data_IF_102638253190
#
_entry.id   IF_102638253190
#
_cell.length_a   1.000
_cell.length_b   1.000
_cell.length_c   1.000
_cell.angle_alpha   90.00
_cell.angle_beta   90.00
_cell.angle_gamma   90.00
#
_symmetry.space_group_name_H-M   'P 1'
#
loop_
_entity.id
_entity.type
_entity.pdbx_description
1 polymer ?
#
# COMPACT_ATOMS: atom_id res chain seq x y z
N UNK A 1 6.79 48.77 -21.93
CA UNK A 1 7.58 47.68 -21.47
C UNK A 1 7.31 48.38 -19.78
N UNK A 2 7.64 47.74 -18.91
CA UNK A 2 7.19 46.44 -18.52
C UNK A 2 6.65 45.94 -17.27
N UNK A 3 5.84 45.26 -17.34
CA UNK A 3 5.40 44.63 -16.16
C UNK A 3 5.82 43.77 -15.51
N UNK A 4 6.43 44.60 -14.08
CA UNK A 4 6.86 43.84 -13.01
C UNK A 4 6.05 42.38 -12.86
N UNK A 5 6.11 41.34 -13.29
CA UNK A 5 5.42 40.05 -12.71
C UNK A 5 6.45 39.44 -11.52
N UNK A 6 6.51 39.96 -10.27
CA UNK A 6 6.48 39.22 -9.12
C UNK A 6 6.03 37.94 -8.97
N UNK A 7 7.08 36.78 -9.69
CA UNK A 7 6.64 34.93 -9.07
C UNK A 7 6.87 34.74 -7.95
N UNK A 8 6.02 35.20 -6.88
CA UNK A 8 5.55 34.99 -5.27
C UNK A 8 5.46 33.03 -5.51
N UNK A 9 6.32 32.90 -4.68
CA UNK A 9 6.45 31.08 -4.92
C UNK A 9 5.01 30.73 -4.58
N UNK A 10 4.52 29.63 -4.90
CA UNK A 10 3.17 29.41 -5.20
C UNK A 10 2.94 28.31 -3.85
N UNK A 11 4.30 28.36 -3.07
CA UNK A 11 4.39 27.00 -2.27
C UNK A 11 4.05 28.22 -0.74
N UNK A 12 3.05 28.22 -0.42
CA UNK A 12 3.39 28.54 1.21
C UNK A 12 4.20 28.57 2.37
N UNK A 13 4.61 29.38 3.63
CA UNK A 13 5.76 29.01 3.95
C UNK A 13 6.15 28.10 4.63
N UNK A 14 7.03 27.49 4.62
CA UNK A 14 7.70 25.86 4.93
C UNK A 14 7.33 26.04 6.69
N UNK A 15 6.30 25.26 6.89
CA UNK A 15 6.36 25.07 8.26
C UNK A 15 7.04 23.99 8.73
N UNK A 16 7.30 24.39 9.99
CA UNK A 16 8.09 23.05 10.53
C UNK A 16 7.92 21.19 10.73
N UNK A 17 8.35 20.66 10.30
CA UNK A 17 8.01 19.60 10.37
C UNK A 17 7.61 18.92 12.16
N UNK A 18 6.13 18.28 12.81
CA UNK A 18 6.05 18.19 13.90
C UNK A 18 6.36 16.78 14.59
N UNK A 19 7.51 16.96 14.78
CA UNK A 19 8.35 15.69 15.45
C UNK A 19 7.57 14.54 15.91
N UNK A 20 6.56 15.34 16.55
CA UNK A 20 5.69 13.86 17.44
C UNK A 20 4.91 13.13 16.31
N UNK A 21 4.31 14.29 15.49
CA UNK A 21 3.39 13.36 14.24
C UNK A 21 4.26 12.70 13.00
N UNK A 22 5.11 13.47 13.37
CA UNK A 22 6.72 12.84 12.56
C UNK A 22 6.94 11.23 12.82
N UNK A 23 7.26 11.50 14.43
CA UNK A 23 7.50 10.09 15.25
C UNK A 23 6.79 8.90 15.26
N UNK A 24 5.03 9.30 15.30
CA UNK A 24 4.04 8.58 15.61
C UNK A 24 3.34 8.06 14.02
N UNK A 25 4.23 8.68 12.75
CA UNK A 25 3.68 8.19 11.45
C UNK A 25 4.95 7.11 11.29
N UNK A 26 6.51 7.02 11.21
CA UNK A 26 7.05 6.85 11.38
C UNK A 26 7.19 5.06 11.81
N UNK A 27 6.42 5.44 13.43
CA UNK A 27 6.06 3.79 13.92
C UNK A 27 5.29 3.30 13.35
N UNK A 28 4.09 4.19 12.53
CA UNK A 28 2.91 3.20 12.20
C UNK A 28 3.49 3.05 10.53
N UNK A 29 4.45 3.72 10.00
CA UNK A 29 4.79 2.64 8.74
C UNK A 29 5.86 1.69 8.58
N UNK A 30 6.70 1.82 10.20
CA UNK A 30 7.04 0.37 10.48
C UNK A 30 5.96 -1.01 10.76
N UNK A 31 5.17 -0.51 11.34
CA UNK A 31 3.84 -1.77 11.66
C UNK A 31 3.38 -2.12 10.44
N UNK A 32 3.07 -0.88 9.77
CA UNK A 32 2.20 -1.42 8.81
C UNK A 32 3.03 -2.34 7.72
N UNK A 33 4.54 -2.26 7.17
CA UNK A 33 5.01 -3.17 6.55
C UNK A 33 5.73 -4.85 7.28
N UNK A 34 5.52 -4.71 8.91
CA UNK A 34 5.44 -5.63 9.57
C UNK A 34 4.50 -6.53 9.37
N UNK A 35 3.50 -5.79 9.46
CA UNK A 35 1.53 -6.10 9.26
C UNK A 35 1.64 -6.61 7.80
N UNK A 36 1.95 -6.16 6.72
CA UNK A 36 1.87 -6.84 5.05
C UNK A 36 2.68 -7.40 4.84
N UNK A 37 4.06 -7.91 5.85
CA UNK A 37 4.68 -9.41 5.94
C UNK A 37 3.74 -10.69 6.27
N UNK A 38 2.73 -10.13 7.12
CA UNK A 38 2.01 -11.11 8.01
C UNK A 38 1.09 -11.37 7.22
N UNK A 39 0.22 -10.62 6.72
CA UNK A 39 -0.90 -10.57 5.91
C UNK A 39 -0.43 -11.34 4.94
N UNK A 40 0.58 -11.16 3.95
CA UNK A 40 1.32 -11.89 2.73
C UNK A 40 1.66 -13.53 3.26
N UNK A 41 2.21 -13.83 4.27
CA UNK A 41 2.71 -15.12 4.63
C UNK A 41 1.42 -15.56 4.73
N UNK A 42 0.40 -14.78 5.53
CA UNK A 42 -0.80 -15.50 5.41
C UNK A 42 -2.00 -15.53 4.35
N UNK A 43 -1.75 -15.63 3.59
CA UNK A 43 -2.42 -15.42 1.84
C UNK A 43 -1.78 -16.13 1.23
N UNK A 44 -0.54 -15.99 1.33
CA UNK A 44 0.03 -17.62 0.87
C UNK A 44 -0.14 -19.15 1.21
N UNK A 45 -0.21 -18.97 2.41
CA UNK A 45 -1.72 -20.22 3.01
C UNK A 45 -3.12 -20.76 2.18
N UNK A 46 -3.36 -19.35 1.53
CA UNK A 46 -4.84 -19.45 0.87
C UNK A 46 -4.52 -19.60 -0.32
N UNK A 47 -3.70 -19.42 -1.03
CA UNK A 47 -3.32 -19.20 -2.63
C UNK A 47 -3.43 -20.42 -3.28
N UNK A 48 -4.45 -20.76 -4.21
CA UNK A 48 -4.76 -21.92 -5.39
C UNK A 48 -4.23 -21.23 -6.48
N UNK A 49 -4.31 -20.02 -6.99
CA UNK A 49 -3.94 -20.00 -8.02
C UNK A 49 -1.97 -19.16 -8.05
N UNK A 50 -1.44 -19.78 -9.05
CA UNK A 50 0.61 -20.35 -8.94
C UNK A 50 0.67 -19.31 -9.19
N UNK A 51 0.34 -18.03 -10.17
CA UNK A 51 0.72 -16.96 -10.40
C UNK A 51 0.69 -15.99 -9.14
N UNK A 52 -0.39 -16.22 -8.70
CA UNK A 52 -0.88 -15.07 -7.30
C UNK A 52 0.23 -15.69 -6.00
N UNK A 53 0.08 -16.65 -5.99
CA UNK A 53 1.52 -17.30 -5.37
C UNK A 53 2.86 -17.11 -5.53
N UNK A 54 2.81 -16.52 -6.79
CA UNK A 54 4.55 -16.05 -7.34
C UNK A 54 4.69 -15.01 -6.75
N UNK A 55 3.84 -13.50 -7.02
CA UNK A 55 3.30 -12.20 -6.81
C UNK A 55 3.71 -12.44 -5.37
N UNK A 56 2.51 -12.85 -4.37
CA UNK A 56 2.47 -12.47 -2.76
C UNK A 56 4.12 -13.39 -2.35
N UNK A 57 4.81 -13.94 -3.08
CA UNK A 57 5.99 -14.46 -2.37
C UNK A 57 6.78 -13.16 -2.83
N UNK A 58 7.03 -12.22 -3.86
CA UNK A 58 8.05 -11.18 -4.48
C UNK A 58 7.64 -10.17 -3.39
N UNK A 59 5.73 -9.75 -3.26
CA UNK A 59 5.49 -8.69 -2.26
C UNK A 59 5.97 -9.14 -0.78
N UNK A 60 5.85 -10.23 -0.80
CA UNK A 60 6.60 -10.32 1.03
C UNK A 60 8.21 -10.20 1.06
N UNK A 61 8.76 -10.82 -0.13
CA UNK A 61 10.30 -9.91 0.29
C UNK A 61 10.82 -8.51 0.46
N UNK A 62 9.76 -7.81 -0.86
CA UNK A 62 9.94 -6.45 -0.33
C UNK A 62 9.48 -5.93 0.36
N UNK A 63 8.00 -5.91 1.01
CA UNK A 63 7.88 -5.61 2.38
C UNK A 63 8.85 -5.92 3.73
N UNK A 64 9.34 -7.15 3.73
CA UNK A 64 10.24 -7.29 4.35
C UNK A 64 11.52 -6.45 4.38
N UNK A 65 12.07 -6.46 3.19
CA UNK A 65 12.96 -5.22 3.00
C UNK A 65 13.05 -3.93 3.27
N UNK A 66 11.45 -3.04 3.01
CA UNK A 66 10.75 -2.30 3.43
C UNK A 66 10.75 -1.77 5.20
N UNK A 67 10.79 -2.85 5.51
CA UNK A 67 10.35 -3.22 7.08
C UNK A 67 11.89 -2.90 7.58
N UNK A 68 12.89 -3.71 7.07
CA UNK A 68 14.40 -3.35 7.55
C UNK A 68 14.71 -1.75 7.27
N UNK A 69 14.34 -1.10 6.23
CA UNK A 69 15.12 -0.13 5.99
C UNK A 69 14.15 1.05 7.07
N UNK A 70 12.53 0.95 7.63
CA UNK A 70 12.13 1.89 8.33
C UNK A 70 12.34 1.55 9.64
N UNK A 71 13.53 -0.12 10.11
CA UNK A 71 13.84 0.17 11.53
C UNK A 71 15.34 0.82 11.82
N UNK A 72 15.67 0.92 10.39
CA UNK A 72 17.33 1.66 10.09
C UNK A 72 16.64 3.06 10.17
N UNK A 73 15.31 3.65 10.23
CA UNK A 73 15.60 5.03 10.10
C UNK A 73 15.49 5.43 11.24
N UNK A 74 14.07 4.75 11.83
CA UNK A 74 13.73 4.60 13.47
C UNK A 74 15.14 5.23 14.34
N UNK A 75 16.17 3.98 13.91
CA UNK A 75 17.20 3.81 14.96
C UNK A 75 18.11 4.83 14.50
N UNK A 76 17.98 6.07 13.34
CA UNK A 76 18.79 6.97 13.44
C UNK A 76 18.74 8.14 13.27
N UNK A 77 17.37 7.75 13.66
CA UNK A 77 16.56 9.03 14.30
C UNK A 77 16.27 9.41 15.50
N UNK A 78 16.81 8.15 16.58
CA UNK A 78 16.68 7.97 17.78
C UNK A 78 15.25 8.28 18.10
N UNK A 79 14.22 7.63 17.43
CA UNK A 79 12.82 7.67 17.54
C UNK A 79 12.04 6.36 18.22
N UNK A 80 12.90 5.61 18.98
CA UNK A 80 12.66 4.49 19.64
C UNK A 80 11.68 3.44 18.85
N UNK A 81 12.41 2.09 18.54
CA UNK A 81 11.63 1.23 17.33
C UNK A 81 10.77 0.46 18.17
N UNK A 82 10.44 0.26 19.90
CA UNK A 82 9.89 -0.26 20.80
C UNK A 82 8.41 0.63 21.11
N UNK A 83 8.86 2.05 20.76
CA UNK A 83 7.47 2.41 21.20
C UNK A 83 6.16 2.25 20.75
N UNK A 84 5.97 2.47 21.84
CA UNK A 84 3.48 1.79 21.65
C UNK A 84 3.01 3.04 21.79
N UNK A 85 2.85 3.75 20.59
CA UNK A 85 2.35 5.51 20.50
C UNK A 85 0.80 4.74 19.88
N UNK A 86 -0.41 5.26 20.41
CA UNK A 86 -2.07 5.21 20.06
C UNK A 86 -1.85 4.66 18.48
N UNK A 87 -1.23 5.35 17.59
CA UNK A 87 -1.30 5.10 16.28
C UNK A 87 -0.96 4.40 15.73
N UNK A 88 0.68 3.83 16.10
CA UNK A 88 1.38 2.16 16.25
C UNK A 88 0.27 1.03 16.39
N UNK A 89 -0.68 1.40 17.58
CA UNK A 89 -1.50 0.19 18.44
C UNK A 89 -2.91 0.00 17.21
N UNK A 90 -3.27 1.03 16.84
CA UNK A 90 -4.60 1.14 15.76
C UNK A 90 -3.74 0.55 14.59
N UNK A 91 -2.86 0.65 14.34
CA UNK A 91 -2.52 -0.02 12.77
C UNK A 91 -1.75 -1.35 12.83
N UNK A 92 -1.41 -2.04 14.22
CA UNK A 92 -1.48 -3.11 14.56
C UNK A 92 -3.33 -3.81 15.07
N UNK A 93 -3.99 -3.46 15.44
CA UNK A 93 -5.35 -3.96 15.53
C UNK A 93 -5.62 -4.26 13.86
N UNK A 94 -5.65 -3.03 13.17
CA UNK A 94 -6.04 -2.94 11.76
C UNK A 94 -5.45 -4.61 10.88
N UNK A 95 -4.11 -4.56 11.25
CA UNK A 95 -3.96 -5.95 10.50
C UNK A 95 -4.41 -7.27 11.51
N UNK A 96 -4.43 -6.99 12.72
CA UNK A 96 -5.25 -8.31 13.46
C UNK A 96 -6.56 -8.63 12.91
N UNK A 97 -6.96 -7.28 12.13
CA UNK A 97 -8.72 -7.58 12.12
C UNK A 97 -8.10 -8.18 10.23
N UNK A 98 -7.77 -8.12 9.79
CA UNK A 98 -7.36 -8.76 8.36
C UNK A 98 -7.09 -9.78 8.45
N UNK A 99 -5.78 -10.59 9.03
CA UNK A 99 -5.30 -11.83 9.77
C UNK A 99 -6.49 -12.63 10.25
N UNK A 100 -7.64 -11.99 11.41
CA UNK A 100 -8.72 -12.64 11.80
C UNK A 100 -9.35 -12.53 10.58
N UNK A 101 -10.16 -12.20 9.73
CA UNK A 101 -10.59 -12.37 8.56
C UNK A 101 -10.04 -13.58 7.82
N UNK A 102 -9.08 -13.58 7.32
CA UNK A 102 -8.44 -14.76 6.17
C UNK A 102 -8.51 -15.78 7.70
N UNK A 103 -8.12 -16.42 8.93
CA UNK A 103 -8.37 -17.05 9.44
C UNK A 103 -9.85 -17.85 9.72
N UNK A 104 -10.73 -17.26 9.49
CA UNK A 104 -12.05 -17.26 9.24
C UNK A 104 -12.43 -17.95 8.07
N UNK A 105 -11.96 -17.13 7.19
CA UNK A 105 -12.21 -17.54 5.42
C UNK A 105 -11.69 -19.42 5.31
N UNK A 106 -10.35 -19.23 6.15
CA UNK A 106 -10.01 -20.54 5.87
C UNK A 106 -10.83 -21.75 6.57
N UNK A 107 -11.16 -21.06 7.65
CA UNK A 107 -12.08 -22.63 8.76
C UNK A 107 -13.32 -23.15 7.96
N UNK A 108 -13.60 -21.89 7.29
CA UNK A 108 -15.23 -22.36 6.03
C UNK A 108 -14.83 -23.47 5.54
N UNK A 109 -13.77 -24.14 4.71
CA UNK A 109 -12.94 -24.97 4.37
C UNK A 109 -13.30 -24.70 2.32
N UNK A 110 -13.67 -23.37 2.49
CA UNK A 110 -14.23 -22.88 1.03
C UNK A 110 -12.79 -22.43 0.45
N UNK A 111 -11.80 -23.20 -0.41
CA UNK A 111 -10.41 -22.72 -0.85
C UNK A 111 -10.24 -21.48 -1.62
N UNK A 112 -12.20 -21.27 -3.22
CA UNK A 112 -12.16 -20.12 -3.67
C UNK A 112 -12.71 -19.17 -2.85
N UNK A 113 -13.32 -18.63 -1.95
CA UNK A 113 -13.71 -17.67 -0.72
C UNK A 113 -12.26 -17.42 -0.31
N UNK A 114 -11.67 -18.23 0.61
CA UNK A 114 -10.52 -18.43 1.25
C UNK A 114 -9.62 -17.09 0.47
N UNK A 115 -9.04 -17.78 -1.08
CA UNK A 115 -8.22 -16.79 -1.36
C UNK A 115 -8.78 -15.66 -1.93
N UNK A 116 -9.96 -15.75 -2.17
CA UNK A 116 -10.72 -14.11 -2.82
C UNK A 116 -10.43 -13.16 -1.35
N UNK A 117 -11.23 -13.89 -0.30
CA UNK A 117 -10.90 -13.02 1.26
C UNK A 117 -9.39 -12.89 1.42
N UNK A 118 -8.79 -13.34 1.48
CA UNK A 118 -6.83 -13.12 1.01
C UNK A 118 -6.40 -12.05 0.07
N UNK A 119 -6.94 -11.85 -1.20
CA UNK A 119 -6.57 -10.95 -2.15
C UNK A 119 -6.99 -9.84 -1.13
N UNK A 120 -8.29 -9.62 -0.88
CA UNK A 120 -9.08 -8.25 -0.46
C UNK A 120 -8.03 -7.96 0.62
N UNK A 121 -7.42 -8.45 1.59
CA UNK A 121 -7.11 -8.51 2.65
C UNK A 121 -5.74 -7.74 2.26
N UNK A 122 -4.84 -8.49 1.26
CA UNK A 122 -3.55 -8.25 0.83
C UNK A 122 -3.69 -6.35 0.31
N UNK A 123 -5.06 -6.09 -0.62
CA UNK A 123 -4.98 -5.00 -0.79
C UNK A 123 -4.99 -4.27 -0.06
N UNK A 124 -6.19 -4.28 1.10
CA UNK A 124 -6.39 -3.53 2.10
C UNK A 124 -4.93 -3.00 2.83
N UNK A 125 -4.02 -4.05 2.87
CA UNK A 125 -2.33 -3.95 3.56
C UNK A 125 -1.92 -3.42 2.52
N UNK A 126 -1.87 -3.01 1.19
CA UNK A 126 -1.04 -2.49 0.55
C UNK A 126 -1.54 -0.82 0.31
N UNK A 127 -2.74 -0.78 -0.19
CA UNK A 127 -3.53 0.79 0.70
C UNK A 127 -2.53 1.18 1.81
N UNK A 128 -2.66 0.66 2.78
CA UNK A 128 -1.44 1.59 3.57
C UNK A 128 -0.02 1.79 3.83
N UNK A 129 0.37 0.53 3.21
CA UNK A 129 2.08 0.88 2.90
C UNK A 129 1.93 1.87 1.88
N UNK A 130 1.30 1.74 1.00
CA UNK A 130 1.63 2.77 0.01
C UNK A 130 1.46 4.01 0.69
N UNK A 131 0.39 4.33 1.21
CA UNK A 131 0.41 6.13 1.74
C UNK A 131 1.10 6.42 2.50
N UNK A 132 1.81 5.14 3.37
CA UNK A 132 3.23 5.28 4.81
C UNK A 132 4.30 5.78 3.68
N UNK A 133 5.01 5.30 2.60
CA UNK A 133 5.84 5.22 1.80
C UNK A 133 5.64 6.83 1.11
N UNK A 134 4.26 6.94 0.46
CA UNK A 134 4.05 8.32 -0.36
C UNK A 134 4.46 9.32 0.68
N UNK A 135 3.92 9.27 2.05
CA UNK A 135 3.81 10.51 3.27
C UNK A 135 5.14 10.75 3.15
N UNK A 136 6.35 9.51 3.85
CA UNK A 136 7.32 9.22 3.62
C UNK A 136 8.56 10.40 2.81
N UNK A 137 8.26 10.05 1.12
CA UNK A 137 8.63 10.56 -0.09
C UNK A 137 8.53 12.00 0.35
N UNK A 138 7.50 12.62 0.55
CA UNK A 138 6.58 13.65 0.96
C UNK A 138 7.75 14.98 2.20
N UNK A 139 7.75 14.07 3.26
CA UNK A 139 8.75 14.41 4.33
C UNK A 139 10.03 14.20 4.21
N UNK A 140 10.48 13.67 3.31
CA UNK A 140 11.97 13.88 2.74
C UNK A 140 12.20 15.07 1.91
N UNK A 141 11.44 15.19 0.98
CA UNK A 141 11.66 16.57 -0.02
C UNK A 141 11.16 17.72 1.11
N UNK A 142 9.93 17.72 1.90
CA UNK A 142 9.82 18.98 2.77
C UNK A 142 11.01 19.28 4.06
N UNK A 143 11.66 18.20 4.08
CA UNK A 143 12.59 18.45 5.92
C UNK A 143 13.92 18.72 4.73
N UNK A 144 14.80 19.79 4.82
CA UNK A 144 16.21 20.19 4.20
C UNK A 144 17.20 19.46 5.49
N UNK A 145 16.52 19.28 6.78
CA UNK A 145 17.71 18.56 7.51
C UNK A 145 18.17 17.39 7.44
N UNK A 146 18.45 16.74 8.50
CA UNK A 146 19.42 15.01 9.07
C UNK A 146 18.15 14.41 8.36
N UNK A 147 16.85 14.59 9.10
CA UNK A 147 15.39 13.50 9.08
C UNK A 147 15.08 13.52 7.67
N UNK A 148 14.99 14.60 7.11
CA UNK A 148 14.95 14.43 5.17
C UNK A 148 16.27 14.17 4.71
N UNK A 149 17.46 13.87 4.98
CA UNK A 149 18.28 12.79 4.33
C UNK A 149 18.20 11.60 4.68
N UNK A 150 17.50 11.49 5.80
CA UNK A 150 17.30 10.03 6.25
C UNK A 150 16.56 9.16 5.80
N UNK A 151 14.89 10.32 5.90
CA UNK A 151 13.93 9.98 5.03
C UNK A 151 14.02 9.26 3.49
N UNK A 152 14.91 10.83 2.64
CA UNK A 152 15.03 10.38 1.20
C UNK A 152 15.99 8.79 0.75
N UNK A 153 16.93 9.12 1.60
CA UNK A 153 18.12 7.66 1.44
C UNK A 153 17.03 6.08 1.62
N UNK A 154 16.04 6.31 2.92
CA UNK A 154 15.41 5.07 2.78
C UNK A 154 14.38 5.00 1.85
N UNK A 155 13.94 5.52 1.16
CA UNK A 155 12.66 6.15 0.30
C UNK A 155 13.31 5.53 -1.01
N UNK A 156 14.59 5.88 -1.10
CA UNK A 156 15.43 5.72 -2.40
C UNK A 156 15.95 4.12 -2.42
N UNK A 157 16.38 3.49 -1.47
CA UNK A 157 16.53 2.42 -1.13
C UNK A 157 15.44 1.25 -1.25
N UNK A 158 14.07 1.91 -0.80
CA UNK A 158 12.99 0.93 -0.85
C UNK A 158 12.87 0.55 -1.47
N UNK A 159 12.97 -0.93 -2.28
CA UNK A 159 12.41 -1.48 -2.92
C UNK A 159 10.52 -1.46 -3.37
N UNK A 160 10.01 -0.62 -4.23
CA UNK A 160 8.84 -0.05 -4.42
C UNK A 160 8.36 -0.28 -6.07
N UNK A 161 7.28 -1.55 -5.94
CA UNK A 161 6.84 -1.50 -7.49
C UNK A 161 5.23 -0.30 -7.30
N UNK A 162 5.00 0.77 -7.91
CA UNK A 162 4.18 1.33 -8.46
C UNK A 162 2.67 0.74 -8.80
N UNK A 163 3.27 -0.38 -9.44
CA UNK A 163 1.97 -1.27 -9.85
C UNK A 163 1.66 -2.11 -9.08
N UNK A 164 1.66 -2.17 -7.71
CA UNK A 164 1.71 -3.25 -6.52
C UNK A 164 0.65 -2.95 -5.90
N UNK A 165 -0.19 -1.78 -5.90
CA UNK A 165 -1.72 -1.13 -5.23
C UNK A 165 -2.35 -1.81 -6.28
N UNK A 166 -2.19 -1.46 -7.58
CA UNK A 166 -2.91 -1.31 -9.06
C UNK A 166 -2.94 -2.90 -9.39
N UNK A 167 -1.90 -3.98 -9.35
CA UNK A 167 -2.20 -5.08 -9.66
C UNK A 167 -2.91 -6.04 -8.19
N UNK A 168 -2.64 -5.96 -6.94
CA UNK A 168 -3.71 -6.27 -6.31
C UNK A 168 -4.73 -6.23 -6.29
N UNK A 169 -5.83 -4.65 -6.76
CA UNK A 169 -6.60 -4.16 -7.25
C UNK A 169 -7.27 -5.21 -8.34
N UNK A 170 -6.22 -5.36 -9.16
CA UNK A 170 -6.32 -6.36 -10.42
C UNK A 170 -7.40 -7.70 -10.20
N UNK A 171 -6.26 -8.54 -9.47
CA UNK A 171 -6.64 -9.88 -8.83
C UNK A 171 -7.77 -9.76 -7.57
N UNK A 172 -7.78 -9.15 -6.93
CA UNK A 172 -9.47 -9.05 -5.88
C UNK A 172 -10.48 -8.87 -7.68
N UNK A 173 -10.44 -8.42 -8.06
CA UNK A 173 -11.28 -8.36 -9.58
C UNK A 173 -11.89 -9.29 -10.02
N UNK A 174 -10.32 -9.94 -10.86
CA UNK A 174 -10.37 -10.97 -11.40
C UNK A 174 -10.95 -12.13 -10.46
N UNK A 175 -10.72 -12.55 -9.03
CA UNK A 175 -10.63 -13.09 -8.38
C UNK A 175 -12.38 -13.27 -8.01
N UNK A 176 -13.35 -12.49 -7.72
CA UNK A 176 -14.09 -12.31 -7.30
C UNK A 176 -15.13 -12.24 -9.24
N UNK A 177 -14.75 -11.69 -9.99
CA UNK A 177 -15.11 -12.38 -11.33
C UNK A 177 -15.63 -13.90 -11.92
N UNK A 178 -14.10 -14.76 -11.23
CA UNK A 178 -14.20 -15.91 -11.02
C UNK A 178 -14.93 -16.72 -9.94
N UNK A 179 -15.23 -16.28 -8.78
CA UNK A 179 -16.05 -17.03 -7.94
C UNK A 179 -17.23 -16.74 -8.27
N UNK A 180 -17.61 -15.77 -9.14
CA UNK A 180 -19.21 -15.70 -9.45
C UNK A 180 -19.53 -16.70 -10.76
N UNK A 181 -18.39 -17.09 -11.16
CA UNK A 181 -18.78 -18.09 -12.31
C UNK A 181 -18.94 -17.18 -13.67
N UNK A 182 -18.09 -16.13 -13.77
CA UNK A 182 -18.29 -14.88 -14.81
C UNK A 182 -16.78 -15.15 -15.22
N UNK A 183 -16.61 -14.99 -16.85
CA UNK A 183 -15.27 -15.13 -17.24
C UNK A 183 -14.36 -14.32 -16.78
N UNK A 184 -13.54 -14.38 -16.26
CA UNK A 184 -12.22 -13.85 -15.59
C UNK A 184 -10.98 -13.65 -16.49
N UNK A 185 -10.03 -12.54 -16.09
CA UNK A 185 -8.57 -12.66 -16.62
C UNK A 185 -7.61 -12.79 -15.60
N UNK A 186 -7.06 -14.44 -15.44
CA UNK A 186 -6.21 -14.42 -14.77
C UNK A 186 -5.16 -15.21 -15.54
N UNK A 187 -3.55 -14.42 -15.38
CA UNK A 187 -3.22 -13.14 -14.09
C UNK A 187 -4.15 -11.67 -14.71
N UNK A 188 -4.65 -10.95 -14.08
CA UNK A 188 -5.01 -9.51 -14.30
C UNK A 188 -3.96 -8.71 -15.14
N UNK A 189 -4.11 -8.23 -16.24
CA UNK A 189 -3.06 -7.15 -16.67
C UNK A 189 -2.62 -6.22 -16.06
N UNK A 190 -1.16 -5.90 -16.04
CA UNK A 190 -0.37 -4.92 -15.26
C UNK A 190 -0.59 -3.60 -15.85
N UNK A 191 -1.66 -3.28 -16.05
CA UNK A 191 -2.38 -1.94 -16.38
C UNK A 191 -3.47 -2.28 -16.60
N UNK A 192 -4.04 -0.47 -16.36
CA UNK A 192 -5.81 -0.38 -16.40
C UNK A 192 -6.76 -1.32 -17.59
N UNK A 193 -7.25 -2.09 -17.57
CA UNK A 193 -7.95 -2.99 -18.52
C UNK A 193 -8.97 -1.76 -19.25
N UNK A 194 -8.44 -1.71 -20.79
CA UNK A 194 -9.87 -0.74 -21.19
C UNK A 194 -10.91 -1.47 -21.16
N UNK A 195 -12.17 -0.75 -21.06
CA UNK A 195 -13.22 -1.22 -20.71
C UNK A 195 -13.63 -2.48 -21.18
N UNK A 196 -14.13 -3.72 -20.27
CA UNK A 196 -14.89 -4.57 -21.13
C UNK A 196 -16.18 -4.49 -22.15
N UNK A 197 -15.92 -4.94 -22.99
CA UNK A 197 -16.98 -5.22 -23.98
C UNK A 197 -18.06 -6.08 -23.89
N UNK A 198 -19.09 -5.46 -22.69
CA UNK A 198 -19.52 -6.05 -21.55
C UNK A 198 -20.95 -5.62 -21.91
N UNK A 199 -22.27 -6.33 -22.43
CA UNK A 199 -23.60 -6.03 -22.18
C UNK A 199 -24.05 -5.50 -20.87
N UNK A 200 -23.15 -5.54 -19.61
CA UNK A 200 -23.17 -4.74 -18.54
C UNK A 200 -23.34 -3.09 -18.41
N UNK A 201 -24.76 -2.56 -18.16
CA UNK A 201 -24.30 -1.15 -17.96
C UNK A 201 -23.07 -0.83 -17.14
N UNK A 202 -22.34 0.26 -18.11
CA UNK A 202 -21.41 0.80 -17.43
C UNK A 202 -21.42 1.36 -16.28
N UNK A 203 -20.46 1.24 -14.90
CA UNK A 203 -20.96 1.54 -13.46
C UNK A 203 -20.06 3.66 -13.75
N UNK A 204 -21.32 3.77 -12.77
CA UNK A 204 -21.01 5.57 -13.16
C UNK A 204 -19.76 6.14 -12.59
N UNK A 205 -19.01 5.41 -12.03
CA UNK A 205 -17.59 5.76 -11.22
C UNK A 205 -16.58 5.04 -12.26
N UNK A 206 -16.43 4.97 -13.76
CA UNK A 206 -15.96 4.69 -14.93
C UNK A 206 -15.82 5.67 -15.83
N UNK A 207 -16.61 6.73 -15.58
CA UNK A 207 -17.08 7.81 -17.19
C UNK A 207 -16.59 8.74 -16.81
N UNK A 208 -15.32 9.33 -15.61
CA UNK A 208 -15.02 10.54 -15.39
C UNK A 208 -13.55 10.65 -16.02
N UNK A 209 -13.38 10.26 -17.28
CA UNK A 209 -12.13 9.96 -18.09
C UNK A 209 -12.31 10.74 -19.56
N UNK A 210 -13.39 10.94 -19.96
CA UNK A 210 -13.35 11.99 -21.28
C UNK A 210 -14.27 12.48 -20.71
N UNK A 211 -14.20 13.98 -20.29
CA UNK A 211 -14.27 15.35 -20.47
C UNK A 211 -13.10 16.29 -21.01
N UNK A 212 -12.53 15.84 -21.82
CA UNK A 212 -11.74 16.44 -22.84
C UNK A 212 -12.45 17.95 -23.18
N UNK A 213 -12.20 19.11 -22.95
CA UNK A 213 -12.39 20.51 -23.71
C UNK A 213 -12.98 20.25 -24.57
#
# INVERSE_FOLDING_TARGET
>A
MALNASTASRFPATHAVDALRLRDLLLQAHEAEHGNAQVLASALRCATHGDLARRWRDMLERARRRERALMLVLQQLDLGLRSETSGRRIAANLTSALLAAMREAQETGDATAAQVVAAECVEHAAIRVHRVWELIGHLAHASPDETGRTLDSAFDSAPRDDGELYGSRGWVRELWIDALGLPAVLPPPGRPMPPLDTAVPRLPWRSRERAEP
#
